data_IF_680443429356
#
_entry.id   IF_680443429356
#
_cell.length_a   1.000
_cell.length_b   1.000
_cell.length_c   1.000
_cell.angle_alpha   90.00
_cell.angle_beta   90.00
_cell.angle_gamma   90.00
#
_symmetry.space_group_name_H-M   'P 1'
#
loop_
_entity.id
_entity.type
_entity.pdbx_description
1 polymer ?
#
# COMPACT_ATOMS: atom_id res chain seq x y z
N UNK A 1 15.08 -5.41 -19.34
CA UNK A 1 15.61 -6.70 -18.88
C UNK A 1 14.69 -7.90 -18.26
N UNK A 2 15.52 -9.00 -18.86
CA UNK A 2 14.81 -10.67 -19.17
C UNK A 2 15.67 -11.11 -18.09
N UNK A 3 15.01 -11.45 -16.60
CA UNK A 3 15.67 -11.92 -15.76
C UNK A 3 15.10 -13.26 -15.63
N UNK A 4 13.96 -13.35 -16.22
CA UNK A 4 12.91 -15.23 -16.32
C UNK A 4 12.33 -15.11 -14.84
N UNK A 5 12.16 -14.08 -13.73
CA UNK A 5 11.56 -14.32 -12.71
C UNK A 5 10.74 -12.57 -12.72
N UNK A 6 9.97 -12.84 -13.89
CA UNK A 6 8.42 -12.38 -14.15
C UNK A 6 7.93 -12.03 -12.96
N UNK A 7 7.82 -10.87 -12.18
CA UNK A 7 7.58 -10.91 -11.01
C UNK A 7 6.06 -11.54 -10.69
N UNK A 8 6.33 -12.45 -9.30
CA UNK A 8 5.91 -13.44 -9.52
C UNK A 8 3.90 -12.81 -9.06
N UNK A 9 3.24 -11.53 -9.43
CA UNK A 9 1.77 -10.81 -9.33
C UNK A 9 0.46 -12.04 -9.31
N UNK A 10 0.82 -13.24 -9.50
CA UNK A 10 -0.19 -14.22 -9.21
C UNK A 10 0.44 -15.77 -8.90
N UNK A 11 1.22 -15.31 -7.82
CA UNK A 11 1.55 -16.65 -7.00
C UNK A 11 0.71 -16.82 -5.64
N UNK A 12 0.91 -16.20 -4.87
CA UNK A 12 -0.26 -15.79 -4.07
C UNK A 12 -0.30 -14.16 -3.56
N UNK A 13 -1.31 -13.55 -2.71
CA UNK A 13 -1.69 -12.35 -2.12
C UNK A 13 0.08 -11.75 -1.68
N UNK A 14 0.49 -12.54 -0.60
CA UNK A 14 1.49 -12.05 0.04
C UNK A 14 2.60 -11.67 -0.95
N UNK A 15 3.00 -12.83 -2.06
CA UNK A 15 4.08 -12.30 -2.96
C UNK A 15 3.52 -11.50 -3.64
N UNK A 16 2.27 -11.41 -3.81
CA UNK A 16 1.59 -9.84 -5.14
C UNK A 16 2.09 -8.54 -4.28
N UNK A 17 2.07 -8.69 -2.87
CA UNK A 17 1.89 -7.31 -1.83
C UNK A 17 3.22 -6.65 -1.50
N UNK A 18 3.96 -7.92 -1.47
CA UNK A 18 5.07 -7.58 -1.59
C UNK A 18 6.09 -7.21 -2.85
N UNK A 19 5.57 -7.96 -3.75
CA UNK A 19 6.30 -7.59 -5.06
C UNK A 19 5.73 -5.66 -4.95
N UNK A 20 4.45 -5.56 -4.95
CA UNK A 20 3.93 -4.07 -5.06
C UNK A 20 4.91 -3.20 -3.94
N UNK A 21 4.88 -4.10 -2.43
CA UNK A 21 5.49 -2.91 -1.91
C UNK A 21 7.42 -2.43 -2.75
N UNK A 22 7.92 -3.52 -2.65
CA UNK A 22 9.05 -3.25 -3.37
C UNK A 22 9.41 -1.99 -4.59
N UNK A 23 8.66 -1.64 -5.13
CA UNK A 23 7.95 -1.11 -6.21
C UNK A 23 7.29 0.42 -5.79
N UNK A 24 7.03 0.43 -4.68
CA UNK A 24 6.08 1.29 -3.77
C UNK A 24 6.68 2.58 -3.94
N UNK A 25 6.16 3.32 -4.97
CA UNK A 25 7.00 5.11 -4.83
C UNK A 25 6.32 5.82 -3.92
N UNK A 26 4.95 5.79 -4.22
CA UNK A 26 3.99 6.59 -3.06
C UNK A 26 2.95 7.18 -3.98
N UNK A 27 1.90 8.25 -3.53
CA UNK A 27 1.23 8.58 -3.82
C UNK A 27 1.07 10.03 -4.96
N UNK A 28 0.14 9.16 -5.95
CA UNK A 28 0.33 10.41 -7.16
C UNK A 28 -0.53 11.45 -6.72
N UNK A 29 0.01 12.37 -6.46
CA UNK A 29 -0.83 14.68 -6.16
C UNK A 29 -1.72 14.83 -7.28
N UNK A 30 -1.93 13.80 -8.48
CA UNK A 30 -2.33 14.53 -9.47
C UNK A 30 -3.27 13.59 -10.21
N UNK A 31 -4.84 13.60 -10.58
CA UNK A 31 -4.79 12.42 -11.41
C UNK A 31 -4.36 12.51 -12.87
N UNK A 32 -4.33 11.23 -13.03
CA UNK A 32 -3.71 10.95 -14.76
C UNK A 32 -5.24 9.81 -15.06
N UNK A 33 -5.29 10.10 -16.23
CA UNK A 33 -6.22 9.39 -16.70
C UNK A 33 -5.22 8.50 -18.12
N UNK A 34 -6.04 7.20 -18.69
CA UNK A 34 -5.58 6.20 -19.22
C UNK A 34 -4.82 7.09 -20.31
N UNK A 35 -3.99 6.67 -20.86
CA UNK A 35 -3.14 7.20 -21.84
C UNK A 35 -2.14 8.86 -21.64
N UNK A 36 -2.86 9.00 -20.51
CA UNK A 36 -2.10 10.46 -20.36
C UNK A 36 -0.59 9.76 -19.75
N UNK A 37 0.62 10.66 -20.45
CA UNK A 37 1.94 10.65 -20.41
C UNK A 37 2.67 11.55 -19.66
N UNK A 38 2.16 13.26 -19.04
CA UNK A 38 2.20 13.74 -18.41
C UNK A 38 3.12 13.45 -17.26
N UNK A 39 4.47 13.94 -17.05
CA UNK A 39 4.77 13.92 -15.45
C UNK A 39 3.99 14.33 -14.38
N UNK A 40 3.69 13.28 -13.12
CA UNK A 40 2.64 13.93 -12.11
C UNK A 40 3.97 13.39 -10.98
N UNK A 41 3.22 14.51 -10.19
CA UNK A 41 4.07 14.50 -8.69
C UNK A 41 3.38 13.64 -7.64
N UNK A 42 4.83 12.50 -7.01
CA UNK A 42 3.63 11.90 -6.32
C UNK A 42 4.73 11.93 -4.93
N UNK A 43 4.24 11.83 -4.10
CA UNK A 43 4.31 11.82 -2.18
C UNK A 43 4.81 10.59 -2.42
N UNK A 44 5.76 10.86 -1.47
CA UNK A 44 6.65 9.60 -1.26
C UNK A 44 6.56 9.35 0.64
N UNK A 45 6.23 10.44 1.06
CA UNK A 45 5.43 9.98 2.53
C UNK A 45 4.41 11.30 2.69
N UNK A 46 3.90 11.45 3.69
CA UNK A 46 2.54 11.71 4.08
C UNK A 46 1.54 11.23 4.55
N UNK A 47 0.46 12.09 5.20
CA UNK A 47 -1.09 11.24 5.33
C UNK A 47 -2.03 11.50 4.67
N UNK A 48 -2.44 10.22 3.87
CA UNK A 48 -2.88 9.91 2.79
C UNK A 48 -4.65 9.36 3.58
N UNK A 49 -5.88 9.71 2.81
CA UNK A 49 -7.29 8.48 3.18
C UNK A 49 -6.85 7.62 1.92
N UNK A 50 -7.23 6.59 1.98
CA UNK A 50 -7.84 5.07 1.47
C UNK A 50 -8.88 4.66 1.51
N UNK A 51 -9.81 4.58 0.63
CA UNK A 51 -10.83 3.30 0.67
C UNK A 51 -10.22 2.21 1.53
N UNK A 52 -10.95 1.61 2.22
CA UNK A 52 -10.80 0.24 3.18
C UNK A 52 -11.49 -0.70 3.37
N UNK A 53 -11.23 -2.04 3.80
CA UNK A 53 -12.30 -3.15 4.34
C UNK A 53 -12.59 -2.90 5.66
N UNK A 54 -14.23 -2.87 5.51
CA UNK A 54 -15.12 -2.09 6.70
C UNK A 54 -14.42 -2.69 8.11
N UNK A 55 -14.11 -2.15 9.16
CA UNK A 55 -12.81 -2.82 10.31
C UNK A 55 -12.60 -1.68 11.00
N UNK A 56 -12.34 -1.64 12.11
CA UNK A 56 -11.42 -1.01 12.81
C UNK A 56 -10.10 -1.04 12.52
N UNK A 57 -9.27 0.18 13.06
CA UNK A 57 -7.72 0.18 12.57
C UNK A 57 -6.95 1.36 13.89
N UNK A 58 -5.91 0.69 14.32
CA UNK A 58 -5.50 0.99 15.66
C UNK A 58 -4.15 2.14 14.90
N UNK A 59 -3.93 2.49 15.52
CA UNK A 59 -2.88 3.71 15.87
C UNK A 59 -1.60 2.91 15.02
N UNK A 60 -0.47 3.44 14.29
CA UNK A 60 0.12 2.85 13.23
C UNK A 60 0.33 1.28 13.35
N UNK A 61 -0.82 0.68 13.18
CA UNK A 61 -1.05 -0.32 12.57
C UNK A 61 -0.43 -0.71 10.98
N UNK A 62 0.23 -1.38 10.49
CA UNK A 62 0.51 -1.65 8.96
C UNK A 62 -0.44 -1.76 8.22
N UNK A 63 -0.43 -1.47 7.01
CA UNK A 63 -1.56 -1.05 5.89
C UNK A 63 -1.04 -1.35 4.62
N UNK A 64 -1.40 -2.72 4.02
CA UNK A 64 -0.95 -3.08 2.34
C UNK A 64 -2.26 -3.10 1.62
N UNK A 65 -1.51 -3.04 0.25
CA UNK A 65 -2.90 -2.72 -0.33
C UNK A 65 -3.86 -4.16 -0.22
N UNK A 66 -5.08 -3.56 -0.62
CA UNK A 66 -6.23 -5.34 -0.76
C UNK A 66 -6.20 -6.30 -1.73
N UNK A 67 -6.69 -7.02 -1.64
CA UNK A 67 -7.24 -8.15 -2.50
C UNK A 67 -8.28 -7.99 -3.10
N UNK A 68 -8.37 -7.79 -4.66
CA UNK A 68 -9.03 -8.61 -5.42
C UNK A 68 -9.48 -9.66 -5.49
N UNK A 69 -10.31 -10.93 -5.54
CA UNK A 69 -10.04 -12.19 -5.59
C UNK A 69 -9.10 -12.75 -6.82
N UNK A 70 -8.71 -14.12 -6.16
CA UNK A 70 -7.42 -14.52 -6.56
C UNK A 70 -6.03 -13.69 -5.76
N UNK A 71 -5.38 -13.41 -6.48
CA UNK A 71 -4.03 -12.94 -6.34
C UNK A 71 -3.61 -11.40 -6.92
N UNK A 72 -4.91 -10.46 -7.20
CA UNK A 72 -4.69 -9.78 -7.65
C UNK A 72 -4.90 -8.51 -6.57
N UNK A 73 -4.13 -6.79 -6.58
CA UNK A 73 -4.73 -6.13 -5.79
C UNK A 73 -5.84 -5.35 -5.88
N UNK A 74 -6.76 -5.09 -5.39
CA UNK A 74 -7.72 -3.46 -5.55
C UNK A 74 -7.38 -2.22 -5.94
N UNK A 75 -7.60 -1.48 -6.39
CA UNK A 75 -7.07 -0.36 -7.30
C UNK A 75 -7.64 0.88 -5.60
N UNK A 76 -6.44 1.44 -5.30
CA UNK A 76 -6.97 2.49 -4.16
C UNK A 76 -7.60 1.75 -2.92
N UNK A 77 -8.02 0.73 -2.59
CA UNK A 77 -7.93 0.16 -1.59
C UNK A 77 -7.03 -0.60 -0.80
N UNK A 78 -7.09 -0.21 0.70
CA UNK A 78 -5.88 -1.24 1.58
C UNK A 78 -6.56 -1.86 2.62
N UNK A 79 -5.87 -2.75 3.24
CA UNK A 79 -5.99 -3.50 4.35
C UNK A 79 -5.06 -3.28 5.20
N UNK A 80 -5.78 -3.74 6.65
CA UNK A 80 -4.91 -3.91 8.06
C UNK A 80 -4.08 -5.31 7.45
N UNK A 81 -2.62 -5.13 7.55
CA UNK A 81 -1.93 -5.89 7.93
C UNK A 81 -1.54 -6.54 9.61
N UNK A 82 -2.02 -8.08 9.62
CA UNK A 82 -1.66 -8.64 10.80
C UNK A 82 -0.05 -9.21 11.37
N UNK A 83 0.42 -8.88 12.07
CA UNK A 83 1.49 -9.44 12.74
C UNK A 83 2.48 -8.05 12.27
N UNK A 84 3.93 -8.94 11.80
CA UNK A 84 5.48 -8.07 11.45
C UNK A 84 5.72 -8.32 10.05
N UNK A 85 5.03 -7.96 9.22
CA UNK A 85 4.97 -8.19 7.98
C UNK A 85 4.99 -7.20 7.16
N UNK A 86 5.71 -6.15 7.60
CA UNK A 86 6.80 -5.34 6.98
C UNK A 86 7.00 -5.20 5.84
N UNK A 87 7.61 -6.01 4.87
CA UNK A 87 7.36 -5.98 3.88
C UNK A 87 6.28 -6.01 2.68
N UNK A 88 5.51 -6.40 3.53
CA UNK A 88 3.71 -6.14 2.55
C UNK A 88 3.44 -4.69 2.67
N UNK A 89 3.77 -3.75 3.87
CA UNK A 89 2.98 -2.87 3.92
C UNK A 89 3.71 -1.36 3.31
N UNK A 90 2.90 -0.63 2.86
CA UNK A 90 3.03 0.50 2.26
C UNK A 90 3.07 1.85 3.46
N UNK A 91 2.86 1.99 4.16
CA UNK A 91 2.49 2.81 5.40
C UNK A 91 1.70 2.60 6.47
N UNK A 92 1.62 2.88 7.40
CA UNK A 92 0.75 2.90 8.59
C UNK A 92 -0.75 3.71 9.39
N UNK A 93 -1.39 3.00 9.79
CA UNK A 93 -2.92 3.80 10.24
C UNK A 93 -1.93 5.39 10.86
N UNK A 94 -2.59 6.55 10.57
CA UNK A 94 -2.14 7.54 11.22
C UNK A 94 -3.49 8.05 12.11
N UNK A 95 -4.32 7.52 12.09
CA UNK A 95 -5.41 8.14 12.93
C UNK A 95 -6.44 6.86 13.19
N UNK A 96 -6.96 6.50 14.68
CA UNK A 96 -7.11 5.41 14.72
C UNK A 96 -8.70 5.23 14.45
N UNK A 97 -9.44 4.26 13.90
CA UNK A 97 -10.85 4.07 13.65
C UNK A 97 -11.34 3.19 15.03
N UNK A 98 -11.72 3.50 15.98
CA UNK A 98 -12.09 2.79 17.19
C UNK A 98 -13.61 2.37 16.70
N UNK A 99 -14.36 2.06 15.22
CA UNK A 99 -15.63 1.87 14.82
C UNK A 99 -15.62 1.26 13.44
N UNK A 100 -16.21 0.17 13.17
CA UNK A 100 -16.05 -0.42 11.90
C UNK A 100 -16.65 1.00 10.94
N UNK A 101 -15.43 1.27 9.74
CA UNK A 101 -15.10 2.17 9.27
C UNK A 101 -14.76 1.61 7.75
N UNK A 102 -14.80 2.87 6.37
CA UNK A 102 -14.47 2.34 5.21
C UNK A 102 -13.45 3.15 4.85
N UNK A 103 -13.11 4.13 5.14
CA UNK A 103 -11.89 5.09 5.23
C UNK A 103 -10.90 5.20 6.27
N UNK A 104 -9.64 4.99 6.05
CA UNK A 104 -8.36 5.06 7.04
C UNK A 104 -7.29 6.43 6.25
N UNK A 105 -6.86 6.91 7.55
CA UNK A 105 -5.42 7.75 7.06
C UNK A 105 -4.48 7.23 7.45
N UNK A 106 -3.41 6.97 6.29
CA UNK A 106 -2.30 5.93 6.26
C UNK A 106 -1.08 7.23 6.32
N UNK A 107 0.11 6.91 7.29
CA UNK A 107 1.10 7.94 6.74
C UNK A 107 1.31 6.96 5.82
N UNK A 108 2.01 7.08 4.62
CA UNK A 108 2.48 6.54 3.58
C UNK A 108 4.51 6.44 3.79
N UNK A 109 5.21 5.09 3.39
CA UNK A 109 6.69 5.26 2.98
C UNK A 109 6.92 4.73 2.16
N UNK A 110 7.73 5.44 1.57
CA UNK A 110 7.89 5.06 0.01
C UNK A 110 9.28 4.19 -0.07
N UNK A 111 9.18 2.67 0.03
CA UNK A 111 10.24 2.05 -0.06
C UNK A 111 11.56 2.38 -1.60
N UNK A 112 11.26 2.50 -2.12
CA UNK A 112 12.44 3.45 -3.20
C UNK A 112 12.93 4.86 -2.67
N UNK A 113 12.53 5.17 -1.82
CA UNK A 113 13.19 6.68 -1.03
C UNK A 113 13.22 6.84 -0.03
N UNK A 114 12.78 5.93 0.68
CA UNK A 114 12.98 5.67 1.99
C UNK A 114 13.08 4.19 3.35
N UNK A 115 13.05 3.21 2.33
CA UNK A 115 12.84 2.25 2.48
C UNK A 115 12.17 1.40 3.18
N UNK A 116 10.87 1.45 3.01
CA UNK A 116 10.17 1.07 3.33
C UNK A 116 9.10 1.56 4.72
N UNK A 117 8.17 0.49 5.14
CA UNK A 117 7.78 0.53 6.82
C UNK A 117 8.56 -0.24 7.53
N UNK A 118 9.48 0.39 8.44
CA UNK A 118 10.21 -0.04 9.33
C UNK A 118 9.59 -0.88 10.15
N UNK A 119 10.35 -1.48 11.39
CA UNK A 119 9.46 -2.31 12.09
C UNK A 119 10.02 -0.60 13.44
N UNK A 120 8.59 -1.14 14.34
CA UNK A 120 8.83 0.37 15.52
C UNK A 120 9.85 -0.37 16.54
N UNK A 121 10.70 0.54 17.00
CA UNK A 121 11.50 0.22 17.81
C UNK A 121 11.29 0.16 19.14
#
# INVERSE_FOLDING_TARGET
>A
DGDGTGDLWNTNLATTQEAFHDKFLGVAMQRSRAGDTDPIRVATTGVFEFDCVSGTYELGTLVSPDQTGGNNLRNQQVRSVTGTQHNLAIGRVAKRLGTAGTRVLVDIQSTVMTGGAQAMA
#
